data_IF_849674218128
#
_entry.id   IF_849674218128
#
_cell.length_a   1.000
_cell.length_b   1.000
_cell.length_c   1.000
_cell.angle_alpha   90.00
_cell.angle_beta   90.00
_cell.angle_gamma   90.00
#
_symmetry.space_group_name_H-M   'P 1'
#
loop_
_entity.id
_entity.type
_entity.pdbx_description
1 polymer ?
#
# COMPACT_ATOMS: atom_id res chain seq x y z
N UNK A 1 7.65 30.10 -13.44
CA UNK A 1 6.32 29.58 -14.53
C UNK A 1 5.30 30.05 -13.82
N UNK A 2 4.58 30.74 -14.36
CA UNK A 2 3.38 31.12 -14.18
C UNK A 2 2.22 29.64 -14.26
N UNK A 3 1.59 29.10 -13.14
CA UNK A 3 0.76 28.02 -13.21
C UNK A 3 -0.19 27.95 -14.12
N UNK A 4 -0.12 27.42 -14.98
CA UNK A 4 -0.81 27.83 -16.25
C UNK A 4 -2.40 26.80 -16.26
N UNK A 5 -2.01 26.19 -15.59
CA UNK A 5 -3.73 25.25 -14.59
C UNK A 5 -4.90 25.62 -14.96
N UNK A 6 -6.13 25.23 -15.32
CA UNK A 6 -7.06 25.64 -15.19
C UNK A 6 -7.41 25.20 -13.48
N UNK A 7 -8.45 26.72 -13.16
CA UNK A 7 -9.04 26.04 -11.74
C UNK A 7 -9.76 25.32 -11.63
N UNK A 8 -9.22 24.32 -10.52
CA UNK A 8 -10.18 23.34 -9.67
C UNK A 8 -11.45 23.01 -9.67
N UNK A 9 -12.01 22.77 -10.10
CA UNK A 9 -14.02 22.60 -10.14
C UNK A 9 -14.60 21.86 -8.50
N UNK A 10 -14.67 22.89 -7.36
CA UNK A 10 -14.78 22.53 -6.17
C UNK A 10 -16.02 22.30 -6.08
N UNK A 11 -17.14 20.98 -5.76
CA UNK A 11 -16.12 19.96 -5.08
C UNK A 11 -15.79 18.99 -6.72
N UNK A 12 -15.11 18.45 -6.46
CA UNK A 12 -14.65 17.22 -7.70
C UNK A 12 -15.92 16.91 -8.41
N UNK A 13 -15.81 16.62 -9.65
CA UNK A 13 -17.08 15.73 -9.84
C UNK A 13 -17.37 14.01 -9.49
N UNK A 14 -18.38 13.60 -8.84
CA UNK A 14 -18.22 12.17 -9.30
C UNK A 14 -18.46 11.58 -10.55
N UNK A 15 -17.70 11.30 -10.99
CA UNK A 15 -17.90 10.30 -12.10
C UNK A 15 -18.15 8.75 -11.93
N UNK A 16 -18.08 7.77 -10.58
CA UNK A 16 -18.73 6.84 -10.94
C UNK A 16 -20.28 6.93 -10.70
N UNK A 17 -20.62 5.54 -11.21
CA UNK A 17 -22.35 5.77 -11.26
C UNK A 17 -22.83 5.77 -9.55
N UNK A 18 -23.84 6.36 -9.64
CA UNK A 18 -24.62 5.92 -8.47
C UNK A 18 -24.61 4.22 -7.69
N UNK A 19 -24.40 4.08 -6.57
CA UNK A 19 -24.42 2.81 -6.21
C UNK A 19 -23.09 2.28 -6.64
N UNK A 20 -22.27 2.65 -6.92
CA UNK A 20 -21.05 1.89 -7.15
C UNK A 20 -19.85 2.05 -5.98
N UNK A 21 -19.99 1.10 -5.38
CA UNK A 21 -18.48 0.82 -4.14
C UNK A 21 -17.18 0.89 -5.28
N UNK A 22 -16.69 1.86 -4.38
CA UNK A 22 -14.78 1.88 -4.76
C UNK A 22 -14.13 0.73 -3.86
N UNK A 23 -13.09 0.03 -3.95
CA UNK A 23 -12.17 -0.28 -3.10
C UNK A 23 -11.17 -0.34 -3.80
N UNK A 24 -9.58 0.26 -2.52
CA UNK A 24 -8.39 0.09 -2.56
C UNK A 24 -7.55 -0.54 -2.13
N UNK A 25 -6.88 -0.97 -2.49
CA UNK A 25 -5.86 -2.15 -1.61
C UNK A 25 -4.19 -1.86 -1.99
N UNK A 26 -3.85 -1.49 -1.05
CA UNK A 26 -2.25 -1.52 -0.84
C UNK A 26 -1.58 -2.95 -0.60
N UNK A 27 -0.89 -3.48 -1.33
CA UNK A 27 0.01 -4.75 -1.12
C UNK A 27 1.27 -4.47 -1.36
N UNK A 28 2.14 -5.39 -0.96
CA UNK A 28 3.76 -5.82 -1.74
C UNK A 28 3.52 -6.52 -2.75
N UNK A 29 4.30 -6.32 -3.61
CA UNK A 29 4.73 -7.11 -4.57
C UNK A 29 5.07 -8.46 -4.54
N UNK A 30 4.14 -9.80 -4.10
CA UNK A 30 4.49 -10.87 -4.15
C UNK A 30 4.03 -11.73 -2.73
N UNK A 31 3.29 -10.42 -2.35
CA UNK A 31 2.35 -11.03 -0.86
C UNK A 31 1.29 -11.50 -1.01
N UNK A 32 0.82 -11.70 -2.38
CA UNK A 32 -0.59 -12.44 -2.43
C UNK A 32 -1.61 -11.71 -2.71
N UNK A 33 -1.84 -10.46 -2.01
CA UNK A 33 -2.70 -9.51 -2.46
C UNK A 33 -3.39 -9.20 -3.53
N UNK A 34 -2.74 -9.22 -4.90
CA UNK A 34 -3.49 -9.24 -6.36
C UNK A 34 -4.04 -10.01 -6.84
N UNK A 35 -3.83 -11.20 -6.18
CA UNK A 35 -4.40 -12.66 -6.48
C UNK A 35 -5.52 -13.29 -5.77
N UNK A 36 -5.34 -12.29 -4.27
CA UNK A 36 -6.92 -12.21 -3.56
C UNK A 36 -7.58 -11.21 -4.18
N UNK A 37 -7.38 -10.45 -4.49
CA UNK A 37 -8.35 -8.85 -5.00
C UNK A 37 -8.87 -9.73 -6.43
N UNK A 38 -8.25 -10.96 -7.44
CA UNK A 38 -8.97 -11.17 -8.20
C UNK A 38 -9.66 -12.28 -7.93
N UNK A 39 -9.47 -13.01 -6.97
CA UNK A 39 -10.45 -14.09 -6.67
C UNK A 39 -11.64 -12.76 -6.13
N UNK A 40 -11.57 -12.44 -5.33
CA UNK A 40 -12.38 -11.20 -4.74
C UNK A 40 -13.72 -11.15 -6.56
N UNK A 41 -13.16 -10.38 -6.99
CA UNK A 41 -14.27 -9.99 -8.11
C UNK A 41 -14.49 -11.11 -9.27
N UNK A 42 -13.91 -11.85 -8.82
CA UNK A 42 -14.35 -13.57 -9.41
C UNK A 42 -15.70 -14.02 -9.07
N UNK A 43 -15.26 -13.84 -7.50
CA UNK A 43 -16.67 -14.58 -6.42
C UNK A 43 -17.65 -13.27 -6.48
N UNK A 44 -17.40 -11.73 -6.56
CA UNK A 44 -19.01 -11.08 -6.60
C UNK A 44 -19.40 -10.90 -8.18
N UNK A 45 -18.63 -11.35 -9.05
CA UNK A 45 -18.96 -11.09 -10.49
C UNK A 45 -19.82 -12.77 -11.48
N UNK A 46 -19.49 -14.08 -10.05
CA UNK A 46 -19.59 -15.08 -10.38
C UNK A 46 -20.97 -15.45 -9.47
N UNK A 47 -21.33 -15.01 -9.18
CA UNK A 47 -22.22 -14.91 -7.39
C UNK A 47 -23.43 -14.08 -7.08
N UNK A 48 -23.05 -12.88 -7.92
CA UNK A 48 -24.36 -11.35 -7.80
C UNK A 48 -24.63 -11.04 -9.19
N UNK A 49 -25.78 -9.85 -9.35
CA UNK A 49 -26.19 -9.96 -10.70
C UNK A 49 -24.92 -8.37 -10.87
N UNK A 50 -23.92 -7.82 -9.70
CA UNK A 50 -23.27 -6.67 -10.13
C UNK A 50 -22.39 -6.76 -11.41
N UNK A 51 -22.22 -5.74 -11.58
CA UNK A 51 -20.78 -5.10 -12.75
C UNK A 51 -19.98 -5.16 -11.47
N UNK A 52 -19.01 -5.91 -12.22
CA UNK A 52 -17.54 -5.75 -11.71
C UNK A 52 -16.09 -5.14 -12.86
N UNK A 53 -15.34 -4.30 -11.98
CA UNK A 53 -14.10 -4.15 -13.04
C UNK A 53 -12.75 -3.59 -11.53
N UNK A 54 -11.65 -4.36 -12.15
CA UNK A 54 -10.57 -4.64 -11.39
C UNK A 54 -9.34 -3.82 -12.20
N UNK A 55 -8.28 -3.14 -12.04
CA UNK A 55 -7.52 -2.19 -12.04
C UNK A 55 -5.87 -2.65 -11.29
N UNK A 56 -5.02 -2.98 -11.74
CA UNK A 56 -3.70 -3.51 -10.72
C UNK A 56 -2.31 -2.80 -11.00
N UNK A 57 -2.64 -1.78 -9.97
CA UNK A 57 -0.92 -0.73 -10.67
C UNK A 57 0.58 -1.43 -10.02
N UNK A 58 1.21 -1.31 -10.61
CA UNK A 58 2.61 -2.03 -10.24
C UNK A 58 3.88 -1.30 -9.68
N UNK A 59 4.27 -1.26 -9.38
CA UNK A 59 5.66 -0.96 -9.00
C UNK A 59 6.92 -1.43 -10.41
N UNK A 60 7.26 -0.66 -10.33
CA UNK A 60 8.94 -0.92 -11.12
C UNK A 60 9.17 -2.38 -11.02
N UNK A 61 9.73 -1.83 -9.90
CA UNK A 61 10.26 -2.55 -8.79
C UNK A 61 9.40 -4.82 -8.95
N UNK A 62 10.04 -5.24 -9.74
CA UNK A 62 9.23 -6.67 -9.78
C UNK A 62 8.83 -7.45 -8.31
N UNK A 63 9.56 -7.36 -7.49
CA UNK A 63 9.80 -8.07 -5.94
C UNK A 63 9.66 -7.31 -4.99
N UNK A 64 8.52 -6.98 -3.96
CA UNK A 64 8.41 -5.66 -2.82
C UNK A 64 8.38 -4.21 -3.24
N UNK A 65 8.00 -4.16 -4.69
CA UNK A 65 7.55 -2.72 -5.13
C UNK A 65 6.26 -2.76 -4.77
N UNK A 66 5.20 -1.58 -4.72
CA UNK A 66 3.85 -1.61 -4.21
C UNK A 66 2.93 -2.04 -5.03
N UNK A 67 2.33 -2.51 -4.85
CA UNK A 67 0.72 -2.93 -5.67
C UNK A 67 -0.28 -2.35 -5.16
N UNK A 68 -1.16 -2.10 -6.19
CA UNK A 68 -2.41 -0.97 -5.49
C UNK A 68 -3.20 -1.36 -6.42
N UNK A 69 -4.30 -2.59 -6.20
CA UNK A 69 -6.09 -2.84 -6.62
C UNK A 69 -6.71 -2.00 -6.20
N UNK A 70 -7.70 -1.50 -7.82
CA UNK A 70 -8.28 -0.92 -7.89
C UNK A 70 -9.76 -1.54 -8.22
N UNK A 71 -10.79 -2.16 -7.61
CA UNK A 71 -12.02 -2.85 -7.44
C UNK A 71 -13.18 -1.74 -7.84
N UNK A 72 -14.18 -1.91 -8.75
CA UNK A 72 -15.27 -1.52 -8.49
C UNK A 72 -16.32 -2.09 -8.61
N UNK A 73 -17.43 -2.16 -8.08
CA UNK A 73 -18.86 -2.75 -7.88
C UNK A 73 -20.28 -2.07 -8.45
N UNK A 74 -21.17 -2.51 -8.78
CA UNK A 74 -21.92 -1.64 -9.10
C UNK A 74 -23.26 -2.79 -9.65
N UNK A 75 -24.73 -1.96 -9.61
CA UNK A 75 -25.19 -2.19 -10.13
C UNK A 75 -25.59 -1.72 -11.63
N UNK A 76 -25.00 -0.69 -12.41
CA UNK A 76 -24.92 -0.45 -13.56
C UNK A 76 -23.48 -0.33 -14.19
N UNK A 77 -23.59 -0.73 -15.48
CA UNK A 77 -22.21 -0.35 -16.07
C UNK A 77 -21.06 0.29 -15.63
N UNK A 78 -19.75 0.01 -15.58
CA UNK A 78 -18.85 0.50 -14.86
C UNK A 78 -18.27 0.32 -16.25
N UNK A 79 -17.83 1.97 -16.48
CA UNK A 79 -17.24 2.21 -17.82
C UNK A 79 -16.38 3.54 -17.19
N UNK A 80 -15.39 2.96 -15.98
CA UNK A 80 -14.63 3.70 -15.57
C UNK A 80 -12.84 3.82 -15.85
N UNK A 81 -12.08 3.99 -16.92
CA UNK A 81 -10.87 3.30 -17.25
C UNK A 81 -9.73 4.39 -16.87
N UNK A 82 -10.10 4.96 -15.52
CA UNK A 82 -8.97 5.59 -14.77
C UNK A 82 -9.13 5.22 -13.38
N UNK A 83 -8.19 5.77 -12.20
CA UNK A 83 -7.59 4.89 -10.69
C UNK A 83 -8.95 5.45 -10.09
N UNK A 84 -8.97 4.78 -9.24
CA UNK A 84 -9.97 5.12 -8.13
C UNK A 84 -8.79 6.21 -7.14
N UNK A 85 -9.32 7.31 -6.66
CA UNK A 85 -8.81 8.79 -6.20
C UNK A 85 -9.81 8.51 -4.61
N UNK A 86 -10.95 8.28 -4.95
CA UNK A 86 -11.68 8.09 -3.82
C UNK A 86 -12.61 6.97 -3.25
N UNK A 87 -11.86 6.44 -2.08
CA UNK A 87 -12.68 4.40 -2.16
C UNK A 87 -13.59 4.58 -1.10
N UNK A 88 -14.67 3.61 -0.81
CA UNK A 88 -15.69 3.05 0.54
C UNK A 88 -14.56 2.65 1.12
N UNK A 89 -14.00 1.73 0.78
CA UNK A 89 -13.11 0.82 1.91
C UNK A 89 -11.52 1.14 0.86
N UNK A 90 -10.50 1.51 1.49
CA UNK A 90 -8.95 1.17 1.59
C UNK A 90 -8.80 0.30 2.76
N UNK A 91 -7.90 -0.48 2.28
CA UNK A 91 -7.07 -1.56 2.80
C UNK A 91 -5.91 -1.80 2.51
N UNK A 92 -4.49 -0.97 3.81
CA UNK A 92 -3.18 -1.50 3.59
C UNK A 92 -2.91 -2.80 4.54
N UNK A 93 -1.90 -3.73 4.12
CA UNK A 93 -1.59 -4.99 3.70
C UNK A 93 -0.16 -5.19 4.62
N UNK A 94 0.29 -3.52 4.43
CA UNK A 94 1.72 -3.91 5.00
C UNK A 94 1.81 -2.55 5.50
N UNK A 95 2.33 -2.85 6.92
CA UNK A 95 1.98 -1.83 8.31
C UNK A 95 3.68 -0.70 7.80
N UNK A 96 4.52 -1.50 6.92
CA UNK A 96 5.50 -0.26 6.46
C UNK A 96 5.28 1.00 5.64
N UNK A 97 3.99 1.03 5.17
CA UNK A 97 3.53 1.67 4.21
C UNK A 97 3.11 2.88 5.01
N UNK A 98 2.45 2.45 6.53
CA UNK A 98 2.38 3.52 7.52
C UNK A 98 3.12 4.56 8.14
N UNK A 99 4.25 3.29 8.25
CA UNK A 99 5.94 4.15 8.58
C UNK A 99 6.03 5.14 7.76
N UNK A 100 6.23 4.99 5.96
CA UNK A 100 7.03 5.12 5.37
C UNK A 100 6.19 6.69 4.97
N UNK A 101 4.86 6.61 6.12
CA UNK A 101 3.87 7.70 5.34
C UNK A 101 3.44 8.10 4.17
N UNK A 102 3.13 7.06 3.51
CA UNK A 102 2.17 6.94 2.40
C UNK A 102 0.49 7.70 2.68
N UNK A 103 0.42 8.12 1.47
CA UNK A 103 -1.06 9.23 1.97
C UNK A 103 -2.14 7.94 1.62
N UNK A 104 -2.20 6.71 1.86
CA UNK A 104 -3.64 6.07 1.14
C UNK A 104 -4.80 6.28 2.21
N UNK A 105 -4.67 6.79 3.35
CA UNK A 105 -5.64 7.44 4.35
C UNK A 105 -7.00 8.45 3.45
N UNK A 106 -5.73 9.44 2.63
CA UNK A 106 -6.66 9.97 1.70
C UNK A 106 -7.34 9.86 0.80
N UNK A 107 -6.91 8.74 0.25
CA UNK A 107 -8.02 8.19 -0.61
C UNK A 107 -9.12 7.62 -0.01
N UNK A 108 -9.39 7.45 1.09
CA UNK A 108 -10.63 6.94 2.08
C UNK A 108 -12.06 8.43 1.33
N UNK A 109 -13.13 7.84 0.83
CA UNK A 109 -14.27 8.93 1.51
C UNK A 109 -14.28 9.25 2.43
N UNK A 110 -15.42 10.29 3.22
CA UNK A 110 -15.83 10.37 4.58
C UNK A 110 -17.00 9.75 4.63
N UNK A 111 -16.65 9.20 5.90
CA UNK A 111 -17.38 7.77 6.60
C UNK A 111 -17.05 6.33 5.98
N UNK A 112 -15.58 6.64 5.39
CA UNK A 112 -15.58 5.34 4.35
C UNK A 112 -14.52 4.23 5.73
N UNK A 113 -14.36 3.13 5.22
CA UNK A 113 -13.31 2.69 6.06
C UNK A 113 -12.03 2.59 5.44
N UNK A 114 -11.16 2.46 6.07
CA UNK A 114 -9.81 2.52 6.30
C UNK A 114 -8.62 1.01 7.60
N UNK A 115 -8.63 0.19 6.36
CA UNK A 115 -8.38 -1.05 7.38
C UNK A 115 -6.60 -1.40 7.20
N UNK A 116 -6.18 -1.50 8.49
CA UNK A 116 -4.58 -1.97 8.48
C UNK A 116 -4.09 -3.51 9.10
N UNK A 117 -3.48 -4.24 8.10
CA UNK A 117 -2.93 -5.02 8.72
C UNK A 117 -1.45 -4.90 9.45
N UNK A 118 -1.94 -4.73 10.69
CA UNK A 118 -0.58 -4.66 11.71
C UNK A 118 -0.68 -5.25 12.66
N UNK A 119 0.24 -5.48 13.40
CA UNK A 119 0.61 -6.48 14.59
C UNK A 119 0.94 -5.33 16.34
N UNK A 120 0.08 -3.84 15.56
CA UNK A 120 0.36 -2.70 16.89
C UNK A 120 -0.63 -2.83 18.12
N UNK A 121 -0.75 -2.31 19.01
CA UNK A 121 -1.59 -1.81 19.96
C UNK A 121 -1.79 -0.71 19.31
N UNK A 122 -2.98 0.01 20.00
CA UNK A 122 -2.90 1.39 20.39
C UNK A 122 -1.86 2.71 20.08
N UNK A 123 -1.14 2.46 21.01
CA UNK A 123 -0.01 3.01 21.23
C UNK A 123 0.90 3.31 19.69
N UNK A 124 1.34 1.87 19.49
CA UNK A 124 1.95 1.59 18.89
C UNK A 124 1.44 2.47 17.31
N UNK A 125 -0.16 2.13 17.05
CA UNK A 125 -0.65 2.64 15.77
C UNK A 125 -0.58 4.22 16.09
N UNK A 126 -1.00 4.67 17.44
CA UNK A 126 -0.89 6.08 17.39
C UNK A 126 0.74 6.85 17.06
N UNK A 127 1.78 6.24 17.32
CA UNK A 127 2.56 6.64 17.25
C UNK A 127 3.52 6.50 15.60
N UNK A 128 2.81 5.36 15.04
CA UNK A 128 3.37 5.12 14.23
C UNK A 128 2.10 6.02 12.75
N UNK A 129 1.41 6.23 13.00
CA UNK A 129 0.51 7.17 11.89
C UNK A 129 0.57 8.83 12.18
N UNK A 130 1.20 9.52 11.11
CA UNK A 130 1.43 10.85 10.99
C UNK A 130 -0.04 11.43 11.34
N UNK A 131 0.69 12.51 11.52
CA UNK A 131 -0.65 13.79 11.73
C UNK A 131 -1.39 14.29 10.61
N UNK A 132 -0.70 14.34 9.46
CA UNK A 132 -2.01 14.51 8.56
C UNK A 132 -3.01 12.96 8.30
N UNK A 133 -2.72 12.11 8.26
CA UNK A 133 -3.11 10.80 8.47
C UNK A 133 -4.54 11.12 9.64
N UNK A 134 -3.95 11.31 11.01
CA UNK A 134 -4.82 11.34 12.07
C UNK A 134 -5.89 12.50 11.96
N UNK A 135 -5.01 13.69 10.91
CA UNK A 135 -6.33 14.78 11.20
C UNK A 135 -7.35 14.38 9.64
N UNK A 136 -6.84 13.44 8.88
CA UNK A 136 -7.86 13.33 7.80
C UNK A 136 -8.85 12.57 8.63
N UNK A 137 -8.21 11.10 9.26
CA UNK A 137 -9.29 9.88 10.00
C UNK A 137 -10.20 10.42 10.54
N UNK A 138 -9.86 12.22 11.46
CA UNK A 138 -10.69 12.51 12.38
C UNK A 138 -11.48 13.44 11.96
N UNK A 139 -11.26 14.22 11.03
CA UNK A 139 -11.88 15.28 10.39
C UNK A 139 -13.31 14.52 9.15
N UNK A 140 -12.91 13.42 8.61
CA UNK A 140 -13.92 12.89 7.83
C UNK A 140 -14.80 11.67 8.28
N UNK A 141 -14.55 11.29 9.31
CA UNK A 141 -15.31 10.50 10.59
C UNK A 141 -14.53 8.90 9.64
N UNK A 142 -13.71 8.55 9.08
CA UNK A 142 -13.32 7.60 8.68
C UNK A 142 -13.60 6.74 9.97
N UNK A 143 -13.90 5.67 9.20
CA UNK A 143 -14.14 4.08 10.16
C UNK A 143 -13.08 3.33 10.16
N UNK A 144 -11.94 3.05 11.32
CA UNK A 144 -10.43 2.26 11.26
C UNK A 144 -10.45 1.49 12.24
N UNK A 145 -10.12 -0.19 11.03
CA UNK A 145 -9.88 -1.07 11.68
C UNK A 145 -8.69 -1.39 11.66
N UNK A 146 -8.40 -2.14 12.51
CA UNK A 146 -6.79 -2.91 12.68
C UNK A 146 -7.12 -4.77 12.21
N UNK A 147 -6.06 -5.35 11.70
CA UNK A 147 -6.54 -6.58 11.57
C UNK A 147 -4.73 -7.15 11.68
N UNK A 148 -4.63 -7.93 12.88
CA UNK A 148 -3.01 -8.77 12.90
C UNK A 148 -3.33 -10.41 12.06
N UNK A 149 -3.36 -10.42 10.99
CA UNK A 149 -3.60 -11.02 10.21
C UNK A 149 -2.09 -11.78 10.02
N UNK A 150 -1.23 -11.22 9.97
CA UNK A 150 0.25 -11.71 10.24
C UNK A 150 0.33 -13.14 11.35
N UNK A 151 0.18 -12.39 12.47
CA UNK A 151 0.07 -14.03 13.33
C UNK A 151 -1.06 -14.62 12.93
N UNK A 152 -2.09 -14.64 13.02
CA UNK A 152 -3.10 -15.33 12.70
C UNK A 152 -2.83 -16.30 11.61
N UNK A 153 -2.33 -15.88 10.60
CA UNK A 153 -1.68 -17.04 9.18
C UNK A 153 -0.70 -17.78 10.22
N UNK A 154 0.21 -17.47 10.56
CA UNK A 154 1.45 -18.05 11.49
C UNK A 154 0.55 -19.06 12.68
N UNK A 155 -0.10 -18.84 13.41
CA UNK A 155 -1.26 -19.69 14.46
C UNK A 155 -1.64 -20.79 13.74
N UNK A 156 -1.92 -20.98 12.69
CA UNK A 156 -3.47 -21.57 11.77
C UNK A 156 -2.03 -22.35 11.29
N UNK A 157 -0.75 -22.60 10.93
CA UNK A 157 0.25 -22.77 10.24
C UNK A 157 0.06 -22.69 8.73
N UNK A 158 -0.44 -21.70 8.27
CA UNK A 158 -0.33 -20.77 6.79
C UNK A 158 1.29 -19.87 6.87
N UNK A 159 2.15 -19.92 7.95
CA UNK A 159 3.33 -18.78 8.03
C UNK A 159 2.43 -17.89 7.60
N UNK A 160 3.79 -17.00 6.38
CA UNK A 160 3.35 -15.78 6.33
C UNK A 160 2.14 -15.64 4.79
N UNK A 161 1.30 -16.68 4.54
CA UNK A 161 0.44 -16.52 3.75
C UNK A 161 -1.35 -16.05 4.51
N UNK A 162 -1.33 -15.02 4.51
CA UNK A 162 -2.10 -13.77 5.25
C UNK A 162 -3.39 -13.04 4.41
N UNK A 163 -2.98 -13.11 3.45
CA UNK A 163 -3.99 -12.99 2.41
C UNK A 163 -5.48 -13.39 2.11
N UNK A 164 -5.93 -14.58 2.44
CA UNK A 164 -7.20 -15.52 2.30
C UNK A 164 -7.68 -14.80 4.36
N UNK A 165 -7.38 -14.23 4.96
CA UNK A 165 -7.89 -13.56 5.86
C UNK A 165 -8.18 -12.46 5.93
N UNK A 166 -7.36 -11.32 5.12
CA UNK A 166 -7.51 -9.62 4.50
C UNK A 166 -8.83 -10.12 4.01
N UNK A 167 -8.56 -11.02 2.84
CA UNK A 167 -9.78 -10.96 1.87
C UNK A 167 -11.11 -11.25 2.83
N UNK A 168 -11.30 -12.13 3.82
CA UNK A 168 -12.15 -12.57 4.32
C UNK A 168 -12.89 -11.14 4.89
N UNK A 169 -12.02 -10.36 5.77
CA UNK A 169 -12.17 -9.20 6.44
C UNK A 169 -12.43 -8.34 5.48
N UNK A 170 -11.92 -8.00 4.42
CA UNK A 170 -13.01 -7.35 3.49
C UNK A 170 -14.32 -7.63 2.85
N UNK A 171 -14.57 -8.80 2.74
CA UNK A 171 -15.69 -8.62 2.46
C UNK A 171 -17.25 -8.70 4.00
N UNK A 172 -16.62 -8.60 4.98
CA UNK A 172 -16.95 -8.22 5.94
C UNK A 172 -17.33 -6.84 6.11
N UNK A 173 -16.32 -6.57 6.37
CA UNK A 173 -15.97 -4.74 6.02
C UNK A 173 -16.63 -3.65 5.31
N UNK A 174 -16.67 -4.09 3.83
CA UNK A 174 -16.76 -3.70 3.00
C UNK A 174 -18.63 -3.99 2.59
N UNK A 175 -18.85 -4.63 3.12
CA UNK A 175 -20.33 -5.22 2.68
C UNK A 175 -20.98 -5.52 1.20
N UNK A 176 -20.21 -5.68 0.63
CA UNK A 176 -20.30 -6.10 -1.22
C UNK A 176 -21.64 -6.86 -1.63
N UNK A 177 -21.41 -8.08 -0.65
CA UNK A 177 -22.57 -9.05 -0.72
C UNK A 177 -23.04 -9.19 0.61
N UNK A 178 -24.03 -10.33 1.40
CA UNK A 178 -24.63 -10.97 2.47
C UNK A 178 -23.22 -11.85 2.91
N UNK A 179 -22.68 -11.95 4.07
CA UNK A 179 -21.30 -12.19 4.79
C UNK A 179 -21.24 -13.63 4.89
N UNK A 180 -22.38 -14.43 5.02
CA UNK A 180 -22.60 -15.62 4.75
C UNK A 180 -22.41 -16.06 3.82
N UNK A 181 -22.75 -15.69 1.81
CA UNK A 181 -22.60 -15.92 1.23
C UNK A 181 -21.02 -15.35 0.76
N UNK A 182 -20.49 -14.82 1.48
CA UNK A 182 -19.16 -14.41 1.06
C UNK A 182 -18.13 -15.74 1.10
N UNK A 183 -18.49 -16.02 3.05
CA UNK A 183 -17.72 -16.79 3.50
C UNK A 183 -17.88 -18.49 2.43
N UNK A 184 -19.12 -18.78 2.07
CA UNK A 184 -19.47 -19.93 1.05
C UNK A 184 -18.44 -19.89 0.31
N UNK A 185 -18.54 -18.63 -0.55
CA UNK A 185 -18.14 -18.48 -1.90
C UNK A 185 -16.95 -18.73 -1.99
N UNK A 186 -16.11 -17.85 -0.55
CA UNK A 186 -14.33 -18.30 -0.24
C UNK A 186 -14.14 -19.51 -0.04
N UNK A 187 -14.89 -19.84 0.92
CA UNK A 187 -14.77 -21.58 1.01
C UNK A 187 -14.60 -22.77 -0.07
N UNK A 188 -15.58 -22.27 -0.91
CA UNK A 188 -15.92 -23.19 -2.57
C UNK A 188 -14.76 -22.89 -3.39
N UNK A 189 -14.27 -21.75 -3.47
CA UNK A 189 -12.95 -21.49 -4.18
C UNK A 189 -11.64 -21.80 -3.55
N UNK A 190 -11.61 -22.09 -2.41
CA UNK A 190 -10.59 -22.35 -1.43
C UNK A 190 -10.74 -23.85 -1.76
N UNK A 191 -11.56 -24.64 -1.66
CA UNK A 191 -11.69 -26.53 -2.17
C UNK A 191 -11.47 -26.40 -3.17
N UNK A 192 -11.63 -25.70 -4.37
CA UNK A 192 -11.78 -26.35 -5.95
C UNK A 192 -9.86 -25.83 -6.34
N UNK A 193 -9.28 -24.63 -5.66
CA UNK A 193 -8.09 -24.34 -5.76
C UNK A 193 -6.81 -25.19 -4.92
N UNK A 194 -7.21 -25.94 -3.76
CA UNK A 194 -6.43 -26.32 -2.85
C UNK A 194 -6.87 -27.90 -2.53
N UNK A 195 -7.92 -28.53 -3.18
CA UNK A 195 -7.46 -29.94 -2.39
C UNK A 195 -7.03 -30.88 -3.17
N UNK A 196 -6.50 -30.75 -4.76
CA UNK A 196 -4.96 -31.35 -4.98
C UNK A 196 -3.85 -31.01 -4.41
N UNK A 197 -3.76 -30.62 -3.40
CA UNK A 197 -2.84 -30.32 -1.95
C UNK A 197 -2.70 -30.90 -0.92
N UNK A 198 -4.29 -31.48 -1.08
CA UNK A 198 -4.17 -31.94 0.62
C UNK A 198 -5.46 -31.51 1.02
N UNK A 199 -6.23 -32.40 1.61
CA UNK A 199 -7.97 -31.37 2.64
C UNK A 199 -6.95 -31.00 3.78
N UNK A 200 -5.91 -31.29 4.51
CA UNK A 200 -5.24 -30.05 5.39
C UNK A 200 -5.04 -29.08 4.89
N UNK A 201 -4.65 -28.09 3.72
CA UNK A 201 -4.39 -27.52 2.90
C UNK A 201 -6.10 -26.17 3.01
N UNK A 202 -6.81 -27.34 2.59
CA UNK A 202 -8.53 -26.63 2.77
C UNK A 202 -8.69 -26.31 3.64
N UNK A 203 -8.12 -27.28 4.72
CA UNK A 203 -9.06 -27.00 6.40
C UNK A 203 -8.75 -25.27 7.11
N UNK A 204 -6.75 -25.73 6.42
CA UNK A 204 -6.39 -24.37 6.96
C UNK A 204 -6.66 -22.74 6.37
N UNK A 205 -7.18 -23.18 4.76
CA UNK A 205 -7.98 -22.06 4.56
C UNK A 205 -9.20 -21.45 5.05
N UNK A 206 -10.05 -22.88 4.96
CA UNK A 206 -11.49 -22.57 5.80
C UNK A 206 -11.04 -21.66 7.06
N UNK A 207 -10.29 -22.20 7.96
CA UNK A 207 -9.80 -20.98 9.45
C UNK A 207 -9.46 -20.14 8.62
N UNK A 208 -8.70 -19.90 8.11
CA UNK A 208 -8.15 -18.25 7.77
C UNK A 208 -9.42 -17.79 6.85
N UNK A 209 -10.59 -18.07 6.39
CA UNK A 209 -11.66 -17.53 5.82
C UNK A 209 -12.31 -16.86 7.24
N UNK A 210 -12.86 -18.24 8.42
CA UNK A 210 -13.57 -18.06 9.54
C UNK A 210 -13.09 -17.13 10.56
N UNK A 211 -11.84 -16.67 10.40
CA UNK A 211 -10.65 -15.59 11.26
C UNK A 211 -10.92 -14.40 10.66
N UNK A 212 -10.52 -14.07 9.33
CA UNK A 212 -10.58 -12.75 8.71
C UNK A 212 -12.33 -12.55 9.32
N UNK A 213 -12.70 -13.10 8.96
CA UNK A 213 -14.24 -12.88 9.11
C UNK A 213 -14.55 -11.44 10.82
N UNK A 214 -13.86 -12.15 11.41
CA UNK A 214 -14.18 -11.87 12.77
C UNK A 214 -12.85 -11.12 13.53
N UNK A 215 -11.90 -11.11 13.41
CA UNK A 215 -10.18 -10.80 14.20
C UNK A 215 -10.08 -9.35 13.71
N UNK A 216 -10.89 -8.99 12.94
CA UNK A 216 -10.78 -7.36 12.91
C UNK A 216 -11.20 -6.24 13.99
N UNK A 217 -10.64 -5.51 14.77
CA UNK A 217 -10.45 -4.60 15.62
C UNK A 217 -11.06 -3.26 15.27
N UNK A 218 -12.43 -2.79 15.24
CA UNK A 218 -12.19 -1.08 15.41
C UNK A 218 -11.52 -0.51 16.60
N UNK A 219 -10.69 0.26 15.89
CA UNK A 219 -9.93 1.56 16.76
C UNK A 219 -11.12 2.56 16.79
N UNK A 220 -11.16 2.95 18.47
CA UNK A 220 -11.48 4.18 18.64
C UNK A 220 -10.89 5.10 18.08
N UNK A 221 -11.25 6.53 17.69
CA UNK A 221 -10.60 7.28 17.10
C UNK A 221 -10.77 8.59 17.96
N UNK A 222 -9.47 9.12 18.69
CA UNK A 222 -9.21 10.02 19.58
C UNK A 222 -9.80 11.10 19.34
N UNK A 223 -10.61 12.42 19.92
CA UNK A 223 -10.65 13.44 19.36
C UNK A 223 -9.63 14.79 18.83
N UNK A 224 -9.14 14.71 19.78
CA UNK A 224 -7.32 15.41 19.80
C UNK A 224 -6.44 14.76 18.90
N UNK A 225 -6.59 13.62 17.96
CA UNK A 225 -6.29 13.82 16.20
C UNK A 225 -6.70 14.51 15.36
N UNK A 226 -7.72 15.19 15.61
CA UNK A 226 -8.35 16.39 15.00
C UNK A 226 -7.29 17.32 14.48
N UNK A 227 -6.43 17.75 15.58
CA UNK A 227 -5.60 18.80 16.13
C UNK A 227 -3.95 18.21 16.00
N UNK A 228 -3.72 17.16 15.35
CA UNK A 228 -2.56 16.40 15.73
C UNK A 228 -1.45 17.03 14.99
N UNK A 229 -0.32 17.06 15.38
CA UNK A 229 0.58 17.78 14.90
C UNK A 229 1.89 16.77 14.69
N UNK A 230 2.92 16.93 13.63
CA UNK A 230 3.73 16.21 13.74
C UNK A 230 4.99 16.36 14.85
N UNK A 231 6.01 15.14 15.21
CA UNK A 231 6.58 15.36 15.77
C UNK A 231 8.26 16.04 14.74
N UNK A 232 8.81 16.79 14.85
CA UNK A 232 9.83 17.07 14.30
C UNK A 232 11.02 15.78 13.47
N UNK A 233 10.97 15.52 12.32
CA UNK A 233 11.66 14.50 11.97
C UNK A 233 13.08 15.05 12.33
N UNK A 234 13.94 13.91 13.48
CA UNK A 234 15.05 14.42 13.65
C UNK A 234 16.11 13.61 12.14
N UNK A 235 15.69 13.45 11.13
CA UNK A 235 16.92 12.51 10.22
C UNK A 235 17.28 13.78 9.59
N UNK A 236 18.68 13.88 10.22
CA UNK A 236 19.10 15.07 8.98
C UNK A 236 19.93 13.94 7.79
N UNK A 237 19.43 14.65 6.68
CA UNK A 237 19.73 14.16 5.22
C UNK A 237 21.45 15.20 5.20
N UNK A 238 22.44 14.26 5.06
CA UNK A 238 23.78 14.32 4.69
C UNK A 238 24.21 14.88 3.41
N UNK A 239 25.04 15.27 2.98
CA UNK A 239 25.45 15.75 1.48
C UNK A 239 25.63 16.94 0.95
N UNK A 240 25.57 17.22 -0.38
CA UNK A 240 25.69 18.44 -0.51
C UNK A 240 24.30 19.16 -0.68
N UNK A 241 24.46 20.48 -0.36
CA UNK A 241 23.26 21.79 -0.36
C UNK A 241 22.51 21.55 -1.40
N UNK A 242 22.58 20.99 -2.61
CA UNK A 242 21.79 20.98 -3.88
C UNK A 242 21.03 19.49 -3.87
N UNK A 243 21.74 18.46 -3.56
CA UNK A 243 21.47 16.68 -3.34
C UNK A 243 20.37 16.99 -2.17
N UNK A 244 20.85 17.63 -1.01
CA UNK A 244 19.50 17.68 -0.01
C UNK A 244 18.68 18.34 -0.69
N UNK A 245 18.69 19.53 -1.42
CA UNK A 245 17.46 19.97 -1.57
C UNK A 245 16.37 19.29 -2.68
N UNK A 246 17.17 18.87 -3.53
CA UNK A 246 16.33 18.16 -4.86
C UNK A 246 15.83 16.77 -3.44
N UNK A 247 16.61 16.04 -2.96
CA UNK A 247 15.89 14.58 -2.31
C UNK A 247 14.62 14.95 -1.36
N UNK A 248 14.85 16.06 -0.74
CA UNK A 248 13.36 16.60 0.26
C UNK A 248 12.59 16.70 -0.70
N UNK A 249 12.35 17.91 -1.79
CA UNK A 249 11.66 18.38 -2.51
C UNK A 249 11.02 17.65 -3.74
N UNK A 250 11.74 16.99 -4.31
CA UNK A 250 11.24 15.86 -5.46
C UNK A 250 11.24 14.38 -4.82
N UNK A 251 12.26 13.89 -4.20
CA UNK A 251 12.61 12.26 -4.45
C UNK A 251 11.73 11.54 -2.80
N UNK A 252 12.09 12.53 -2.22
CA UNK A 252 10.89 11.62 -0.76
C UNK A 252 9.00 12.21 -1.14
N UNK A 253 9.21 13.36 -1.64
CA UNK A 253 7.57 13.02 -2.57
C UNK A 253 7.24 12.02 -2.87
N UNK A 254 7.79 12.16 -4.00
CA UNK A 254 7.57 10.92 -5.05
C UNK A 254 7.32 9.48 -4.57
N UNK A 255 9.04 9.61 -3.77
CA UNK A 255 8.93 8.17 -2.87
C UNK A 255 7.80 7.45 -1.94
N UNK A 256 7.36 9.06 -1.65
CA UNK A 256 5.99 7.72 -0.97
C UNK A 256 4.56 8.25 -1.40
N UNK A 257 4.52 8.37 -2.80
CA UNK A 257 3.23 8.29 -4.04
C UNK A 257 2.72 9.28 -3.75
N UNK A 258 3.45 10.55 -3.43
CA UNK A 258 2.50 11.66 -3.56
C UNK A 258 3.27 12.78 -4.60
N UNK A 259 3.48 12.40 -5.46
CA UNK A 259 4.35 13.15 -6.64
C UNK A 259 3.09 14.03 -7.46
N UNK A 260 2.07 13.48 -7.60
CA UNK A 260 1.00 14.18 -8.29
C UNK A 260 0.73 15.76 -7.06
N UNK A 261 1.02 15.66 -6.07
CA UNK A 261 1.33 17.02 -5.40
C UNK A 261 2.21 18.19 -5.28
N UNK A 262 3.34 17.89 -6.33
CA UNK A 262 4.66 18.68 -6.56
C UNK A 262 3.85 19.42 -7.83
N UNK A 263 4.24 20.95 -7.77
CA UNK A 263 3.80 21.77 -8.84
C UNK A 263 5.31 21.41 -10.24
N UNK A 264 4.94 21.80 -11.50
CA UNK A 264 5.51 21.37 -12.25
C UNK A 264 7.33 22.31 -12.53
N UNK A 265 7.09 23.22 -11.50
CA UNK A 265 8.08 24.16 -11.58
C UNK A 265 9.02 23.48 -9.98
N UNK A 266 8.51 22.61 -9.25
CA UNK A 266 9.59 21.71 -8.93
C UNK A 266 10.72 21.27 -9.52
N UNK A 267 10.70 20.82 -10.57
CA UNK A 267 11.64 19.84 -11.78
C UNK A 267 12.21 21.22 -12.35
N UNK A 268 12.26 22.76 -12.43
CA UNK A 268 12.71 23.92 -12.58
C UNK A 268 14.55 23.73 -13.21
N UNK A 269 14.96 23.38 -11.90
CA UNK A 269 16.52 23.16 -11.74
C UNK A 269 16.78 21.70 -12.40
N UNK A 270 15.84 20.41 -13.47
CA UNK A 270 16.02 19.56 -13.59
C UNK A 270 15.36 19.29 -14.56
N UNK A 271 15.22 20.42 -15.73
CA UNK A 271 14.85 20.54 -17.11
C UNK A 271 15.68 19.39 -17.88
N UNK A 272 16.69 18.71 -17.88
CA UNK A 272 17.16 18.12 -18.76
C UNK A 272 17.32 16.51 -18.32
N UNK A 273 16.38 16.30 -17.13
CA UNK A 273 15.93 14.83 -16.34
C UNK A 273 17.37 14.57 -15.71
N UNK A 274 18.34 15.35 -15.50
CA UNK A 274 19.87 15.42 -14.40
C UNK A 274 19.25 15.44 -12.91
N UNK A 275 19.63 14.61 -12.28
CA UNK A 275 19.16 14.68 -10.75
C UNK A 275 21.15 14.31 -10.43
N UNK A 276 21.12 15.22 -8.48
CA UNK A 276 22.18 15.33 -8.51
C UNK A 276 22.86 13.78 -8.03
N UNK A 277 24.50 13.60 -8.10
CA UNK A 277 24.96 12.72 -8.02
C UNK A 277 24.71 12.23 -6.22
N UNK A 278 25.12 10.93 -6.62
CA UNK A 278 24.41 10.49 -4.86
C UNK A 278 23.34 10.37 -4.61
N UNK A 279 21.97 10.74 -5.37
CA UNK A 279 20.80 10.44 -4.84
C UNK A 279 20.01 9.03 -4.43
N UNK A 280 20.93 8.13 -5.18
CA UNK A 280 21.16 6.86 -5.03
C UNK A 280 21.00 6.29 -3.96
N UNK A 281 21.41 7.37 -2.72
CA UNK A 281 22.22 6.91 -1.30
C UNK A 281 20.52 6.95 -0.21
N UNK A 282 19.47 7.91 -1.00
CA UNK A 282 17.97 8.11 -0.48
C UNK A 282 17.29 7.57 -1.35
N UNK A 283 17.38 6.25 -1.91
CA UNK A 283 16.19 5.44 -2.39
C UNK A 283 15.63 4.60 -1.85
N UNK A 284 14.27 4.51 -2.27
CA UNK A 284 13.69 4.25 -0.84
C UNK A 284 13.13 2.94 -0.79
N UNK A 285 14.07 2.18 -2.73
CA UNK A 285 13.57 0.31 -2.71
C UNK A 285 14.70 -0.46 -1.54
N UNK A 286 15.53 0.32 -1.29
CA UNK A 286 17.03 -0.40 -0.76
C UNK A 286 17.40 -1.87 -1.71
N UNK A 287 18.47 -1.75 -2.32
CA UNK A 287 19.03 -2.65 -3.27
C UNK A 287 19.33 -4.29 -2.59
N UNK A 288 20.27 -3.53 -1.12
CA UNK A 288 20.60 -4.76 -0.08
C UNK A 288 20.59 -4.58 1.03
N UNK A 289 20.12 -5.38 2.18
CA UNK A 289 20.16 -5.11 3.42
C UNK A 289 21.33 -5.06 3.87
N UNK A 290 22.03 -5.48 3.53
CA UNK A 290 24.33 -5.71 3.30
C UNK A 290 24.72 -5.87 2.54
N UNK A 291 25.60 -4.89 2.03
CA UNK A 291 26.58 -4.23 0.72
C UNK A 291 27.81 -4.70 1.52
N UNK A 292 29.01 -5.63 0.36
CA UNK A 292 30.25 -5.30 0.52
C UNK A 292 30.53 -4.05 0.65
N UNK A 293 31.55 -4.38 1.63
CA UNK A 293 32.09 -2.31 1.33
C UNK A 293 33.83 -3.02 1.04
N UNK A 294 34.27 -2.16 0.27
CA UNK A 294 35.52 -1.98 -0.08
C UNK A 294 36.40 -1.40 0.95
N UNK A 295 37.64 -2.18 1.42
CA UNK A 295 38.65 -1.52 2.31
C UNK A 295 40.04 -0.95 1.68
N UNK A 296 39.91 0.45 1.57
CA UNK A 296 41.25 0.53 0.76
C UNK A 296 42.45 0.11 1.16
N UNK A 297 42.46 -0.06 2.70
CA UNK A 297 43.64 -0.02 3.53
C UNK A 297 43.99 -1.76 2.98
N UNK A 298 43.21 -2.81 2.59
CA UNK A 298 44.00 -4.17 2.47
C UNK A 298 43.56 -4.59 1.43
N UNK A 299 43.53 -3.34 0.55
CA UNK A 299 42.99 -3.55 -1.32
C UNK A 299 44.50 -4.04 -1.85
N UNK A 300 44.82 -4.70 -2.42
CA UNK A 300 46.12 -5.36 -3.14
C UNK A 300 46.17 -4.92 -4.87
N UNK A 301 44.87 -4.24 -4.94
CA UNK A 301 44.59 -3.83 -6.77
C UNK A 301 44.86 -5.20 -7.64
N UNK A 302 43.97 -6.23 -7.30
CA UNK A 302 44.26 -7.27 -8.48
C UNK A 302 43.33 -7.36 -8.94
N UNK A 303 42.28 -6.85 -8.66
CA UNK A 303 40.93 -6.47 -9.60
C UNK A 303 40.29 -7.49 -9.14
N UNK A 304 40.23 -8.04 -8.50
CA UNK A 304 39.09 -9.85 -8.63
C UNK A 304 37.89 -9.13 -8.40
N UNK A 305 37.78 -7.88 -7.38
CA UNK A 305 36.32 -7.45 -6.73
C UNK A 305 35.45 -6.81 -8.32
N UNK A 306 35.95 -6.35 -9.22
CA UNK A 306 35.47 -6.53 -10.50
C UNK A 306 35.10 -7.57 -10.85
N UNK A 307 35.55 -8.73 -11.19
CA UNK A 307 35.10 -9.65 -12.06
C UNK A 307 33.82 -10.86 -10.41
N UNK A 308 34.24 -10.34 -9.91
CA UNK A 308 33.56 -11.28 -8.42
C UNK A 308 31.88 -10.44 -8.22
N UNK A 309 32.06 -9.27 -8.30
CA UNK A 309 31.02 -8.37 -7.86
C UNK A 309 30.42 -7.80 -8.95
N UNK A 310 29.19 -7.89 -9.25
CA UNK A 310 28.40 -7.25 -10.20
C UNK A 310 28.52 -5.64 -9.92
N UNK A 311 29.02 -4.49 -11.14
CA UNK A 311 28.71 -3.42 -10.47
C UNK A 311 27.63 -2.74 -9.86
N UNK A 312 26.50 -3.14 -9.74
CA UNK A 312 25.14 -2.68 -9.63
C UNK A 312 25.68 -2.94 -7.94
N UNK A 313 26.49 -3.47 -7.28
CA UNK A 313 26.43 -3.60 -5.71
C UNK A 313 27.43 -3.25 -4.92
N UNK A 314 28.49 -2.62 -5.68
CA UNK A 314 29.84 -1.57 -5.53
C UNK A 314 29.03 -0.17 -5.38
N UNK A 315 28.92 0.30 -4.17
CA UNK A 315 29.36 1.53 -4.35
C UNK A 315 30.73 2.11 -3.73
N UNK A 316 31.32 2.56 -5.00
CA UNK A 316 32.84 2.80 -4.66
C UNK A 316 32.66 4.13 -4.60
N UNK A 317 33.31 4.74 -3.28
CA UNK A 317 33.64 5.84 -3.38
C UNK A 317 33.89 6.86 -3.95
N UNK A 318 32.76 7.86 -4.73
CA UNK A 318 33.76 8.49 -5.70
C UNK A 318 34.00 10.01 -5.09
N UNK A 319 35.46 10.00 -4.91
CA UNK A 319 36.18 10.81 -4.58
C UNK A 319 35.85 12.47 -5.37
#
# INVERSE_FOLDING_TARGET
MTNLSLPEVKPAPITAAAGTKECKFWGLGGDGTVGANKNSVKIIGDHTDKYVQAYFQYDSKKTGGVTISHLRFGDKPIKSPYYINKADFVACHNPSYIIKGFKMVNDVKPGGVFMINCQWDFDELNHHLKADAKRYIAKNNIQLYTINAIDLAIKIGMGKRNNTILQSAFFSLAKVMPEEDAIRFMKEKAKASYLKKGQDVVDMNYKAIDLGATAYKKVEVPADWANAVDEPEHKQLEGKPELVKMVKEILEPVGKMDGDSLPVSAFSDHVDGQFELGASAYEKRGVAVSVPTWDAAKCIQCNQCAYAVSYTHLTLPTT
#
